data_IF_250792237781
#
_entry.id   IF_250792237781
#
_cell.length_a   1.000
_cell.length_b   1.000
_cell.length_c   1.000
_cell.angle_alpha   90.00
_cell.angle_beta   90.00
_cell.angle_gamma   90.00
#
_symmetry.space_group_name_H-M   'P 1'
#
loop_
_entity.id
_entity.type
_entity.pdbx_description
1 polymer ?
#
# COMPACT_ATOMS: atom_id res chain seq x y z
N UNK A 1 -1.34 25.03 -5.33
CA UNK A 1 -2.93 25.22 -5.38
C UNK A 1 -3.65 25.68 -6.67
N UNK A 2 -3.88 24.60 -7.37
CA UNK A 2 -4.31 24.79 -8.99
C UNK A 2 -5.81 24.84 -8.97
N UNK A 3 -6.46 25.51 -9.07
CA UNK A 3 -8.20 26.04 -9.17
C UNK A 3 -8.65 25.42 -10.21
N UNK A 4 -9.22 24.59 -9.88
CA UNK A 4 -10.49 23.90 -9.89
C UNK A 4 -11.12 24.49 -11.14
N UNK A 5 -11.04 25.81 -11.54
CA UNK A 5 -11.58 26.18 -12.86
C UNK A 5 -12.47 26.08 -14.28
N UNK A 6 -11.97 24.86 -14.22
CA UNK A 6 -13.07 23.97 -15.80
C UNK A 6 -14.19 23.12 -14.76
N UNK A 7 -15.64 24.16 -15.10
CA UNK A 7 -17.14 23.93 -14.93
C UNK A 7 -17.34 22.68 -15.33
N UNK A 8 -16.62 21.41 -15.18
CA UNK A 8 -17.21 20.12 -15.75
C UNK A 8 -17.52 19.81 -14.30
N UNK A 9 -18.94 18.49 -14.50
CA UNK A 9 -19.44 18.25 -13.49
C UNK A 9 -18.62 17.03 -12.55
N UNK A 10 -17.98 15.91 -13.28
CA UNK A 10 -17.69 15.05 -12.90
C UNK A 10 -15.60 15.55 -12.38
N UNK A 11 -15.31 15.28 -11.46
CA UNK A 11 -13.91 15.48 -11.16
C UNK A 11 -12.92 14.57 -11.96
N UNK A 12 -11.92 14.93 -11.71
CA UNK A 12 -10.42 14.35 -12.66
C UNK A 12 -10.62 12.67 -11.57
N UNK A 13 -10.78 11.46 -12.46
CA UNK A 13 -10.62 10.33 -12.16
C UNK A 13 -9.88 9.44 -12.73
N UNK A 14 -9.33 8.31 -11.75
CA UNK A 14 -8.47 7.23 -12.71
C UNK A 14 -7.18 7.64 -12.22
N UNK A 15 -6.67 8.52 -12.64
CA UNK A 15 -5.35 8.64 -12.10
C UNK A 15 -4.53 7.62 -10.70
N UNK A 16 -4.93 6.62 -10.92
CA UNK A 16 -4.25 5.98 -9.64
C UNK A 16 -2.94 5.68 -9.89
N UNK A 17 -2.29 5.26 -11.27
CA UNK A 17 -1.05 4.95 -11.33
C UNK A 17 0.39 5.77 -11.11
N UNK A 18 -0.52 7.26 -10.95
CA UNK A 18 0.45 8.49 -10.75
C UNK A 18 0.45 8.21 -9.03
N UNK A 19 0.02 7.67 -8.10
CA UNK A 19 -0.16 7.52 -6.71
C UNK A 19 0.87 6.86 -6.32
N UNK A 20 1.73 7.34 -5.33
CA UNK A 20 2.99 6.82 -4.29
C UNK A 20 2.21 5.41 -3.77
N UNK A 21 1.41 5.31 -3.11
CA UNK A 21 0.73 4.49 -2.35
C UNK A 21 0.73 3.17 -3.52
N UNK A 22 -0.11 3.31 -4.41
CA UNK A 22 -0.93 2.32 -5.24
C UNK A 22 0.81 1.59 -5.95
N UNK A 23 2.06 2.20 -6.49
CA UNK A 23 2.88 1.97 -6.63
C UNK A 23 3.43 0.95 -5.64
N UNK A 24 3.59 1.49 -4.17
CA UNK A 24 4.42 0.77 -3.11
C UNK A 24 2.96 -0.12 -3.00
N UNK A 25 1.52 -0.24 -3.12
CA UNK A 25 0.80 -1.36 -2.83
C UNK A 25 1.49 -2.40 -4.07
N UNK A 26 1.67 -2.35 -5.49
CA UNK A 26 1.46 -2.96 -6.57
C UNK A 26 2.99 -3.86 -6.30
N UNK A 27 4.21 -3.21 -5.66
CA UNK A 27 5.10 -3.40 -5.22
C UNK A 27 5.19 -4.90 -4.32
N UNK A 28 4.29 -4.46 -3.55
CA UNK A 28 4.26 -5.13 -1.83
C UNK A 28 3.65 -6.58 -2.57
N UNK A 29 2.27 -6.13 -3.50
CA UNK A 29 2.02 -7.73 -4.17
C UNK A 29 2.69 -8.55 -5.30
N UNK A 30 3.71 -7.55 -5.98
CA UNK A 30 4.23 -8.46 -6.55
C UNK A 30 5.74 -9.43 -5.73
N UNK A 31 5.93 -8.36 -4.63
CA UNK A 31 6.78 -9.10 -3.46
C UNK A 31 5.84 -10.61 -3.03
N UNK A 32 4.32 -10.71 -2.65
CA UNK A 32 4.29 -11.17 -1.77
C UNK A 32 3.88 -12.45 -2.48
N UNK A 33 3.22 -12.50 -3.56
CA UNK A 33 3.20 -13.75 -4.87
C UNK A 33 4.30 -14.06 -4.58
N UNK A 34 5.59 -14.12 -5.09
CA UNK A 34 6.55 -14.72 -5.00
C UNK A 34 7.61 -15.01 -3.76
N UNK A 35 7.00 -13.92 -2.17
CA UNK A 35 7.32 -14.94 -0.93
C UNK A 35 6.67 -15.94 -1.00
N UNK A 36 5.36 -15.87 -0.98
CA UNK A 36 4.44 -17.20 -0.67
C UNK A 36 4.75 -18.18 -2.07
N UNK A 37 5.18 -18.19 -2.83
CA UNK A 37 5.74 -19.62 -3.73
C UNK A 37 6.82 -19.97 -3.33
N UNK A 38 8.15 -19.33 -2.95
CA UNK A 38 9.36 -19.61 -2.42
C UNK A 38 9.18 -19.75 -0.47
N UNK A 39 8.63 -19.51 0.13
CA UNK A 39 8.86 -19.85 1.48
C UNK A 39 7.28 -20.13 2.22
N UNK A 40 6.12 -20.15 1.73
CA UNK A 40 4.92 -20.81 2.17
C UNK A 40 4.54 -21.86 1.57
N UNK A 41 4.19 -23.06 2.40
CA UNK A 41 4.09 -24.48 1.88
C UNK A 41 2.55 -24.11 1.20
N UNK A 42 2.54 -25.41 0.00
CA UNK A 42 1.87 -25.02 -1.46
C UNK A 42 0.40 -25.66 -0.91
N UNK A 43 0.16 -26.69 0.39
CA UNK A 43 -1.29 -26.80 0.57
C UNK A 43 -1.43 -25.52 1.93
N UNK A 44 -0.99 -24.79 2.26
CA UNK A 44 -1.29 -23.72 3.37
C UNK A 44 -1.98 -23.06 2.95
N UNK A 45 -3.27 -22.57 3.37
CA UNK A 45 -4.18 -21.48 3.45
C UNK A 45 -4.11 -20.15 3.53
N UNK A 46 -3.11 -19.56 4.16
CA UNK A 46 -1.99 -18.43 4.44
C UNK A 46 -1.65 -17.95 3.08
N UNK A 47 -0.93 -19.07 2.33
CA UNK A 47 -0.72 -19.10 1.23
C UNK A 47 -1.71 -17.79 -0.35
N UNK A 48 -2.95 -17.97 0.17
CA UNK A 48 -4.05 -17.79 -0.60
C UNK A 48 -4.53 -16.67 0.00
N UNK A 49 -4.65 -15.99 1.07
CA UNK A 49 -4.75 -15.04 2.11
C UNK A 49 -3.91 -14.17 1.86
N UNK A 50 -2.44 -14.27 2.09
CA UNK A 50 -1.53 -13.10 1.67
C UNK A 50 -1.65 -12.82 0.33
N UNK A 51 -2.05 -13.15 -0.35
CA UNK A 51 -2.19 -13.19 -2.14
C UNK A 51 -3.02 -11.81 -2.40
N UNK A 52 -4.28 -12.51 -1.14
CA UNK A 52 -5.67 -12.03 -1.81
C UNK A 52 -5.51 -10.93 -1.04
N UNK A 53 -4.86 -10.79 0.40
CA UNK A 53 -4.68 -9.26 0.81
C UNK A 53 -4.06 -8.46 0.11
N UNK A 54 -2.89 -8.33 -0.14
CA UNK A 54 -1.98 -7.49 -0.90
C UNK A 54 -2.86 -7.28 -2.45
N UNK A 55 -3.56 -8.14 -3.06
CA UNK A 55 -4.33 -8.29 -4.29
C UNK A 55 -5.05 -7.16 -4.02
N UNK A 56 -6.04 -7.14 -2.85
CA UNK A 56 -7.40 -6.00 -2.33
C UNK A 56 -6.44 -4.64 -1.80
N UNK A 57 -5.31 -4.98 -1.02
CA UNK A 57 -5.34 -3.60 -1.36
C UNK A 57 -4.67 -2.72 -2.45
N UNK A 58 -4.27 -3.34 -3.53
CA UNK A 58 -3.91 -2.94 -4.72
C UNK A 58 -4.99 -2.22 -5.32
N UNK A 59 -6.15 -3.14 -5.74
CA UNK A 59 -7.38 -2.59 -6.35
C UNK A 59 -8.32 -1.82 -5.77
N UNK A 60 -8.33 -2.13 -4.40
CA UNK A 60 -9.49 -0.91 -3.31
C UNK A 60 -8.99 0.76 -3.77
N UNK A 61 -7.66 0.36 -3.89
CA UNK A 61 -6.73 2.03 -4.05
C UNK A 61 -7.13 2.25 -5.92
N UNK A 62 -7.08 1.36 -6.75
CA UNK A 62 -7.36 2.03 -8.39
C UNK A 62 -9.12 1.93 -8.19
N UNK A 63 -9.67 1.23 -7.40
CA UNK A 63 -11.41 1.58 -7.45
C UNK A 63 -11.73 2.18 -6.73
N UNK A 64 -11.17 3.33 -5.67
CA UNK A 64 -11.11 4.30 -4.67
C UNK A 64 -10.94 5.60 -5.92
N UNK A 65 -9.83 5.27 -7.00
CA UNK A 65 -9.52 6.82 -7.19
C UNK A 65 -10.30 7.15 -8.54
N UNK A 66 -10.77 5.71 -9.16
CA UNK A 66 -11.71 5.86 -10.02
C UNK A 66 -13.09 6.43 -9.88
N UNK A 67 -13.99 5.92 -8.45
CA UNK A 67 -15.29 6.34 -7.77
C UNK A 67 -15.13 7.71 -7.50
N UNK A 68 -13.51 8.21 -7.18
CA UNK A 68 -13.65 10.20 -6.96
C UNK A 68 -14.25 11.05 -7.91
N UNK A 69 -14.48 10.47 -8.93
CA UNK A 69 -15.35 11.41 -10.22
C UNK A 69 -16.90 11.80 -9.69
N UNK A 70 -17.68 10.48 -8.62
CA UNK A 70 -19.06 10.64 -8.47
C UNK A 70 -18.90 10.83 -7.10
N UNK A 71 -18.16 9.95 -6.39
CA UNK A 71 -18.57 9.81 -4.92
C UNK A 71 -17.36 9.76 -3.99
N UNK A 72 -17.17 10.60 -2.82
CA UNK A 72 -15.95 10.86 -2.27
C UNK A 72 -16.03 10.48 -1.23
N UNK A 73 -17.28 10.09 -0.75
CA UNK A 73 -17.85 8.74 0.27
C UNK A 73 -17.01 7.23 0.27
N UNK A 74 -17.37 6.75 -1.26
CA UNK A 74 -17.10 5.68 -2.26
C UNK A 74 -15.22 5.49 -1.74
N UNK A 75 -14.89 7.03 -2.36
CA UNK A 75 -13.23 6.79 -2.39
C UNK A 75 -12.83 6.74 -1.03
N UNK A 76 -13.04 7.47 -0.69
CA UNK A 76 -12.66 7.10 0.97
C UNK A 76 -13.21 6.48 2.06
N UNK A 77 -13.90 4.97 2.07
CA UNK A 77 -14.30 3.99 2.18
C UNK A 77 -13.27 2.87 1.52
N UNK A 78 -13.27 2.99 0.36
CA UNK A 78 -12.32 2.05 -0.87
C UNK A 78 -10.58 2.42 -0.43
N UNK A 79 -10.07 3.58 0.31
CA UNK A 79 -9.33 4.08 0.21
C UNK A 79 -8.87 2.74 1.82
N UNK A 80 -9.74 3.14 2.29
CA UNK A 80 -9.97 2.64 4.24
C UNK A 80 -9.69 1.34 4.12
N UNK A 81 -10.65 0.24 3.12
CA UNK A 81 -10.36 -1.11 2.95
C UNK A 81 -9.07 -1.31 2.67
N UNK A 82 -8.36 -0.65 1.48
CA UNK A 82 -7.32 -1.21 0.87
C UNK A 82 -5.84 -0.72 2.07
N UNK A 83 -6.12 -0.13 3.07
CA UNK A 83 -5.53 0.19 4.54
C UNK A 83 -5.54 -1.23 5.11
N UNK A 84 -7.02 -1.27 5.37
CA UNK A 84 -7.29 -2.69 6.19
C UNK A 84 -6.60 -3.69 5.64
N UNK A 85 -6.77 -4.07 4.42
CA UNK A 85 -6.62 -5.14 3.49
C UNK A 85 -4.75 -5.07 3.82
N UNK A 86 -3.97 -4.32 3.76
CA UNK A 86 -2.59 -4.16 3.82
C UNK A 86 -2.05 -4.13 5.25
N UNK A 87 -3.07 -3.98 6.24
CA UNK A 87 -2.64 -4.56 7.61
C UNK A 87 -2.71 -5.52 7.93
N UNK A 88 -4.01 -6.32 7.50
CA UNK A 88 -3.93 -7.89 7.44
C UNK A 88 -2.80 -8.53 7.04
N UNK A 89 -2.21 -8.00 5.61
CA UNK A 89 -1.02 -8.81 5.30
C UNK A 89 0.03 -8.30 5.90
N UNK A 90 -0.14 -7.02 6.62
CA UNK A 90 1.23 -7.06 7.76
C UNK A 90 1.42 -8.02 9.29
N UNK A 91 0.27 -8.89 9.65
CA UNK A 91 -0.15 -9.19 10.37
C UNK A 91 0.65 -10.95 9.73
N UNK A 92 0.51 -11.36 9.04
CA UNK A 92 0.60 -12.67 8.10
C UNK A 92 2.42 -12.42 8.05
N UNK A 93 2.56 -11.39 7.78
CA UNK A 93 4.00 -11.38 7.83
C UNK A 93 4.98 -11.30 9.10
N UNK A 94 3.73 -10.64 9.76
CA UNK A 94 4.70 -10.66 11.26
C UNK A 94 4.63 -12.32 11.83
N UNK A 95 3.31 -12.88 11.68
CA UNK A 95 3.04 -14.27 12.18
C UNK A 95 4.17 -15.36 11.68
N UNK A 96 4.29 -14.70 9.86
CA UNK A 96 5.32 -16.03 9.83
C UNK A 96 6.93 -15.41 10.54
N UNK A 97 7.18 -14.76 10.92
CA UNK A 97 8.66 -14.30 11.56
C UNK A 97 8.27 -14.65 12.93
N UNK A 98 7.41 -14.81 13.78
CA UNK A 98 7.11 -15.12 14.79
C UNK A 98 7.05 -16.26 15.43
N UNK A 99 6.23 -17.05 14.46
CA UNK A 99 6.13 -18.39 14.49
C UNK A 99 7.90 -18.91 13.72
N UNK A 100 8.67 -18.45 13.43
CA UNK A 100 9.62 -19.35 13.29
C UNK A 100 10.97 -18.71 14.48
N UNK A 101 10.57 -18.03 14.77
CA UNK A 101 11.43 -16.84 15.78
C UNK A 101 12.75 -16.50 15.41
N UNK A 102 12.21 -16.12 14.41
CA UNK A 102 12.66 -14.51 13.81
C UNK A 102 12.69 -13.21 14.16
N UNK A 103 13.62 -12.22 14.14
CA UNK A 103 13.74 -11.00 14.63
C UNK A 103 12.91 -10.09 13.55
N UNK A 104 12.16 -9.24 13.90
CA UNK A 104 11.52 -8.59 13.40
C UNK A 104 12.77 -7.00 13.55
N UNK A 105 12.48 -6.57 12.64
CA UNK A 105 13.52 -5.24 12.38
C UNK A 105 13.06 -3.89 13.31
N UNK A 106 13.62 -3.74 14.48
CA UNK A 106 13.19 -2.22 15.11
C UNK A 106 14.14 -1.32 14.72
N UNK A 107 13.71 -0.35 15.08
CA UNK A 107 14.69 1.06 14.44
C UNK A 107 16.11 1.40 14.41
N UNK A 108 16.18 0.41 15.64
CA UNK A 108 18.03 0.20 16.14
C UNK A 108 18.74 -0.63 15.79
N UNK A 109 18.21 -1.65 14.12
CA UNK A 109 18.20 -2.11 13.26
C UNK A 109 19.42 -1.95 12.55
N UNK A 110 20.89 -2.06 11.93
CA UNK A 110 21.37 -1.15 10.98
C UNK A 110 20.38 -1.06 9.26
N UNK A 111 20.00 -2.84 9.48
CA UNK A 111 19.06 -3.06 7.78
C UNK A 111 18.28 -2.38 7.72
N UNK A 112 17.32 -1.93 9.04
CA UNK A 112 16.16 -1.01 8.84
C UNK A 112 16.18 0.45 8.57
N UNK A 113 17.60 1.01 8.90
CA UNK A 113 17.56 2.62 8.75
C UNK A 113 18.53 2.50 7.44
N UNK A 114 19.01 2.24 7.02
CA UNK A 114 19.24 1.13 5.98
C UNK A 114 18.06 1.60 4.21
N UNK A 115 17.09 0.49 4.73
CA UNK A 115 15.98 0.04 4.00
C UNK A 115 15.24 1.75 3.44
N UNK A 116 15.05 1.99 4.94
CA UNK A 116 14.63 3.77 5.29
C UNK A 116 14.72 4.88 4.31
N UNK A 117 16.38 4.65 4.41
CA UNK A 117 16.77 5.58 3.75
C UNK A 117 17.08 5.48 2.07
N UNK A 118 17.30 4.62 1.48
CA UNK A 118 17.13 4.43 0.05
C UNK A 118 15.51 4.40 -0.24
N UNK A 119 14.43 4.85 0.09
CA UNK A 119 13.32 4.85 -0.30
C UNK A 119 12.94 4.28 -1.43
N UNK A 120 13.12 2.49 -1.73
CA UNK A 120 13.16 1.59 -2.72
C UNK A 120 11.72 1.84 -2.63
N UNK A 121 10.86 1.86 -4.30
CA UNK A 121 10.10 2.16 -4.57
C UNK A 121 9.59 0.91 -5.96
N UNK A 122 10.61 0.12 -6.49
CA UNK A 122 10.19 -0.60 -7.47
C UNK A 122 11.33 -1.94 -7.16
N UNK A 123 10.74 -3.31 -8.15
CA UNK A 123 11.35 -4.40 -7.49
C UNK A 123 13.15 -4.30 -8.31
N UNK A 124 13.52 -3.82 -8.75
CA UNK A 124 14.96 -3.73 -9.15
C UNK A 124 15.69 -3.25 -7.73
N UNK A 125 15.17 -1.72 -7.24
CA UNK A 125 15.94 -1.72 -5.49
C UNK A 125 15.59 -2.45 -4.72
N UNK A 126 14.86 -3.13 -4.72
CA UNK A 126 14.35 -3.74 -3.64
C UNK A 126 14.52 -5.09 -3.77
N UNK A 127 15.23 -6.13 -5.14
CA UNK A 127 16.36 -7.27 -5.41
C UNK A 127 17.94 -6.57 -4.60
N UNK A 128 18.15 -5.25 -5.02
CA UNK A 128 19.19 -5.17 -5.09
C UNK A 128 19.69 -4.66 -3.30
N UNK A 129 18.56 -4.61 -2.82
CA UNK A 129 18.93 -4.37 -1.35
C UNK A 129 18.90 -5.87 -0.48
N UNK A 130 18.00 -6.62 -1.17
CA UNK A 130 18.16 -7.96 -0.52
C UNK A 130 19.52 -8.81 -0.42
N UNK A 131 19.86 -8.82 -1.90
CA UNK A 131 21.53 -9.62 -2.38
C UNK A 131 21.88 -8.78 -1.88
N UNK A 132 22.50 -7.38 -1.34
CA UNK A 132 23.21 -6.96 -0.63
C UNK A 132 23.49 -7.17 0.62
N UNK A 133 22.20 -7.53 1.43
CA UNK A 133 21.65 -7.58 2.90
C UNK A 133 22.44 -9.18 3.16
N UNK A 134 21.79 -10.04 2.09
CA UNK A 134 22.15 -11.64 2.00
C UNK A 134 23.86 -11.66 2.17
N UNK A 135 24.45 -11.16 1.15
CA UNK A 135 26.32 -11.29 1.11
C UNK A 135 26.38 -10.75 2.72
N UNK A 136 25.91 -9.53 2.92
CA UNK A 136 26.68 -8.93 3.93
C UNK A 136 26.84 -9.85 5.23
N UNK A 137 25.55 -10.30 5.77
CA UNK A 137 25.29 -11.00 6.72
C UNK A 137 24.91 -12.86 6.18
N UNK A 138 26.12 -13.26 5.59
CA UNK A 138 26.11 -14.76 5.02
C UNK A 138 26.27 -15.61 5.80
N UNK A 139 27.02 -15.24 7.42
CA UNK A 139 27.17 -15.58 8.46
C UNK A 139 25.88 -16.06 9.97
N UNK A 140 24.63 -15.49 9.23
CA UNK A 140 23.65 -15.46 10.20
C UNK A 140 23.18 -16.89 9.93
N UNK A 141 23.18 -17.61 10.39
CA UNK A 141 22.22 -18.97 10.34
C UNK A 141 21.33 -19.00 11.75
N UNK A 142 20.15 -19.06 10.56
CA UNK A 142 18.96 -19.28 11.25
C UNK A 142 18.42 -20.60 11.73
N UNK A 143 18.22 -21.31 12.28
CA UNK A 143 17.74 -22.46 11.90
C UNK A 143 16.53 -22.79 11.84
N UNK A 144 16.20 -23.90 10.57
CA UNK A 144 15.35 -24.27 10.18
C UNK A 144 14.58 -23.08 9.40
N UNK A 145 14.96 -22.24 8.81
CA UNK A 145 14.40 -20.86 7.58
C UNK A 145 15.55 -20.25 6.87
N UNK A 146 15.40 -20.37 5.50
CA UNK A 146 16.45 -19.67 4.84
C UNK A 146 16.59 -18.26 5.07
N UNK A 147 17.75 -17.92 5.58
CA UNK A 147 17.96 -16.19 6.08
C UNK A 147 17.17 -14.77 4.96
N UNK A 148 17.25 -15.61 4.05
CA UNK A 148 16.68 -14.27 2.74
C UNK A 148 15.25 -14.25 2.82
N UNK A 149 14.54 -15.41 3.67
CA UNK A 149 12.89 -15.11 3.70
C UNK A 149 13.24 -14.18 4.72
N UNK A 150 13.74 -13.79 5.70
CA UNK A 150 13.55 -12.71 6.68
C UNK A 150 14.03 -11.70 6.43
N UNK A 151 14.60 -11.28 5.58
CA UNK A 151 15.36 -10.62 4.80
C UNK A 151 13.94 -9.53 4.49
N UNK A 152 13.49 -10.80 3.65
CA UNK A 152 12.48 -10.10 2.36
C UNK A 152 10.89 -9.59 3.34
N UNK A 153 10.66 -10.56 4.29
CA UNK A 153 9.43 -10.17 5.45
C UNK A 153 9.63 -9.50 5.98
N UNK A 154 10.82 -9.19 6.86
CA UNK A 154 11.23 -7.54 7.26
C UNK A 154 11.09 -6.09 6.19
N UNK A 155 11.82 -6.59 5.23
CA UNK A 155 11.60 -5.23 3.95
C UNK A 155 10.20 -4.96 3.69
N UNK A 156 9.37 -6.38 3.42
CA UNK A 156 7.86 -6.11 3.31
C UNK A 156 7.09 -5.28 4.38
N UNK A 157 7.27 -5.63 5.44
CA UNK A 157 6.76 -5.12 6.91
C UNK A 157 7.20 -3.62 6.78
N UNK A 158 8.18 -2.91 5.85
CA UNK A 158 8.57 -1.45 6.03
C UNK A 158 8.20 -1.12 4.70
N UNK A 159 8.12 -1.68 3.70
CA UNK A 159 6.83 -1.43 2.81
C UNK A 159 5.88 -0.88 2.67
N UNK A 160 5.07 -1.83 3.88
CA UNK A 160 4.05 -2.03 4.00
C UNK A 160 3.51 -0.58 4.96
N UNK A 161 4.31 -0.36 5.75
CA UNK A 161 4.22 0.89 6.66
C UNK A 161 4.35 2.09 5.96
N UNK A 162 5.36 2.25 5.06
CA UNK A 162 5.01 3.25 4.39
C UNK A 162 3.95 3.30 3.37
N UNK A 163 3.34 2.23 2.91
CA UNK A 163 2.34 2.20 1.83
C UNK A 163 0.66 2.91 2.86
N UNK A 164 0.85 2.56 3.87
CA UNK A 164 -0.38 2.42 4.86
C UNK A 164 -0.36 3.94 5.47
N UNK A 165 0.83 4.46 5.63
CA UNK A 165 1.07 5.86 5.88
C UNK A 165 0.63 6.98 4.84
N UNK A 166 0.71 6.64 3.63
CA UNK A 166 0.73 7.70 2.44
C UNK A 166 -0.80 7.11 2.21
N UNK A 167 -1.08 6.13 2.37
CA UNK A 167 -3.14 6.35 2.16
C UNK A 167 -3.11 6.72 3.35
N UNK A 168 -3.14 6.91 4.64
CA UNK A 168 -3.51 7.66 5.70
C UNK A 168 -3.37 8.85 5.88
N UNK A 169 -2.22 9.35 4.77
CA UNK A 169 -2.13 10.88 4.84
C UNK A 169 -3.20 11.03 3.48
N UNK A 170 -3.38 10.00 2.03
CA UNK A 170 -4.25 10.65 1.28
C UNK A 170 -5.84 10.81 1.75
N UNK A 171 -6.20 9.60 2.78
CA UNK A 171 -7.63 10.07 3.02
C UNK A 171 -7.89 10.77 4.06
N UNK A 172 -7.03 11.43 5.09
CA UNK A 172 -6.98 12.58 5.62
C UNK A 172 -6.92 13.80 4.99
N UNK A 173 -6.54 14.07 3.67
CA UNK A 173 -6.71 15.37 2.54
C UNK A 173 -7.75 14.60 1.83
N UNK A 174 -8.38 13.82 1.42
CA UNK A 174 -9.60 14.10 0.72
C UNK A 174 -10.54 13.86 1.88
N UNK A 175 -10.40 13.58 3.00
CA UNK A 175 -11.90 13.77 4.06
C UNK A 175 -11.59 15.29 4.44
N UNK A 176 -10.36 16.17 4.08
CA UNK A 176 -10.97 17.66 4.54
C UNK A 176 -11.05 18.48 3.08
N UNK A 177 -10.71 17.86 2.02
CA UNK A 177 -11.63 18.20 0.87
C UNK A 177 -12.78 18.07 0.68
N UNK A 178 -13.42 17.14 1.00
CA UNK A 178 -14.75 16.79 1.07
C UNK A 178 -15.68 17.77 2.32
N UNK A 179 -15.38 18.14 3.46
CA UNK A 179 -15.42 19.27 4.46
C UNK A 179 -15.77 20.11 3.81
N UNK A 180 -14.94 20.39 3.26
CA UNK A 180 -14.33 21.98 2.61
C UNK A 180 -15.23 22.48 1.12
N UNK A 181 -15.50 21.74 0.33
CA UNK A 181 -15.68 21.39 -1.03
C UNK A 181 -17.36 20.73 -1.33
N UNK A 182 -17.63 19.65 -0.46
CA UNK A 182 -18.69 19.08 -0.36
C UNK A 182 -18.58 17.88 -1.54
N UNK A 183 -19.38 16.94 -1.24
CA UNK A 183 -19.51 15.79 -2.71
C UNK A 183 -20.21 16.60 -4.16
N UNK A 184 -20.13 15.38 -4.75
CA UNK A 184 -21.34 15.54 -5.93
C UNK A 184 -21.94 15.79 -6.01
N UNK A 185 -23.30 15.41 -5.12
CA UNK A 185 -23.96 16.05 -4.93
C UNK A 185 -24.89 17.53 -4.50
N UNK A 186 -24.28 18.11 -3.74
CA UNK A 186 -23.85 19.27 -3.45
C UNK A 186 -23.70 20.57 -4.52
N UNK A 187 -22.31 19.51 -5.71
CA UNK A 187 -21.84 20.19 -6.66
C UNK A 187 -23.22 20.11 -7.90
N UNK A 188 -23.20 19.54 -8.15
CA UNK A 188 -24.55 19.07 -8.89
C UNK A 188 -25.82 20.10 -8.46
N UNK A 189 -26.15 19.71 -7.33
CA UNK A 189 -27.17 21.05 -6.88
C UNK A 189 -26.94 22.71 -7.06
N UNK A 190 -25.35 23.16 -6.70
CA UNK A 190 -24.88 24.42 -6.73
C UNK A 190 -25.10 24.46 -8.46
N UNK A 191 -24.31 23.60 -9.22
CA UNK A 191 -24.76 23.74 -10.74
C UNK A 191 -26.21 23.92 -11.48
N UNK A 192 -27.15 23.54 -10.94
CA UNK A 192 -28.20 23.76 -11.00
C UNK A 192 -29.40 24.78 -10.78
N UNK A 193 -28.74 25.49 -9.55
CA UNK A 193 -29.05 26.53 -9.49
C UNK A 193 -28.77 27.92 -9.45
N UNK A 194 -27.24 27.36 -10.18
CA UNK A 194 -26.61 28.66 -11.58
C UNK A 194 -27.65 28.57 -12.50
N UNK A 195 -27.18 27.70 -13.21
CA UNK A 195 -27.97 27.53 -14.42
C UNK A 195 -29.29 28.09 -14.47
N UNK A 196 -30.19 28.02 -13.20
CA UNK A 196 -31.67 28.45 -13.38
C UNK A 196 -31.43 29.82 -13.46
N UNK A 197 -30.51 30.48 -12.98
CA UNK A 197 -30.48 32.16 -13.03
C UNK A 197 -30.11 32.80 -14.11
N UNK A 198 -29.59 32.41 -15.06
CA UNK A 198 -29.36 32.57 -16.65
C UNK A 198 -29.85 32.43 -17.47
#
# INVERSE_FOLDING_TARGET
>A
METYENGGLLLPSGGYSKLKSFRLARLIYDITVHFVEMYIPSDSRTRDQMVQAARSGVQNIAEGSVAAATSAKLELNLYNVARASLEELRLDYQDYLRQRNAPIWEKDNPLYSEFVALRISDKAGFKAFICRAENTNSSVILRNIPYKSVLVANATLLLISAATYLLKRQIDRKGEDFLANGGFSERMTRMRLKNRKE
#
